data_IF_863675142498
#
_entry.id   IF_863675142498
#
_cell.length_a   1.000
_cell.length_b   1.000
_cell.length_c   1.000
_cell.angle_alpha   90.00
_cell.angle_beta   90.00
_cell.angle_gamma   90.00
#
_symmetry.space_group_name_H-M   'P 1'
#
loop_
_entity.id
_entity.type
_entity.pdbx_description
1 polymer ?
#
# COMPACT_ATOMS: atom_id res chain seq x y z
N UNK A 1 -33.97 2.66 9.04
CA UNK A 1 -32.93 2.99 7.97
C UNK A 1 -32.02 1.21 8.50
N UNK A 2 -32.11 0.55 9.67
CA UNK A 2 -31.49 -0.76 9.83
C UNK A 2 -31.66 -2.40 8.94
N UNK A 3 -32.97 -1.99 8.50
CA UNK A 3 -33.02 -3.27 7.34
C UNK A 3 -32.24 -3.28 6.03
N UNK A 4 -31.62 -1.95 5.61
CA UNK A 4 -31.24 -1.95 4.40
C UNK A 4 -29.57 -2.53 4.46
N UNK A 5 -28.95 -2.84 5.37
CA UNK A 5 -27.69 -3.10 5.97
C UNK A 5 -27.62 -4.18 6.03
N UNK A 6 -26.73 -5.06 5.88
CA UNK A 6 -26.11 -6.54 5.95
C UNK A 6 -26.33 -7.07 7.41
N UNK A 7 -26.85 -7.87 8.64
CA UNK A 7 -26.46 -7.93 9.97
C UNK A 7 -25.29 -8.48 10.48
N UNK A 8 -24.67 -9.11 9.07
CA UNK A 8 -23.20 -9.18 9.23
C UNK A 8 -22.06 -7.91 9.62
N UNK A 9 -22.66 -7.02 9.11
CA UNK A 9 -21.87 -5.74 9.19
C UNK A 9 -22.31 -4.96 10.48
N UNK A 10 -23.83 -4.89 10.39
CA UNK A 10 -24.03 -4.28 11.99
C UNK A 10 -23.56 -5.05 13.25
N UNK A 11 -23.00 -6.01 12.98
CA UNK A 11 -22.38 -7.27 13.97
C UNK A 11 -21.05 -6.76 14.14
N UNK A 12 -20.14 -6.10 13.09
CA UNK A 12 -18.84 -6.34 12.92
C UNK A 12 -18.27 -5.25 14.00
N UNK A 13 -17.18 -5.28 14.90
CA UNK A 13 -16.99 -3.80 15.79
C UNK A 13 -15.61 -4.03 14.63
N UNK A 14 -15.70 -2.58 14.13
CA UNK A 14 -14.85 -1.25 13.06
C UNK A 14 -13.29 -1.75 14.04
N UNK A 15 -12.24 -1.72 13.30
CA UNK A 15 -10.57 -1.59 13.41
C UNK A 15 -11.07 -0.41 14.12
N UNK A 16 -10.18 -0.17 15.29
CA UNK A 16 -9.82 0.90 16.15
C UNK A 16 -8.34 1.12 16.33
N UNK A 17 -8.05 2.08 15.21
CA UNK A 17 -6.25 2.18 14.81
C UNK A 17 -5.60 2.61 16.60
N UNK A 18 -4.38 2.20 16.66
CA UNK A 18 -3.59 2.76 17.70
C UNK A 18 -3.82 4.19 17.44
N UNK A 19 -3.25 4.71 18.93
CA UNK A 19 -3.00 6.16 19.12
C UNK A 19 -1.88 6.63 18.34
N UNK A 20 -2.27 7.61 17.80
CA UNK A 20 -1.20 7.99 17.38
C UNK A 20 -1.02 9.73 17.81
N UNK A 21 0.02 10.16 18.36
CA UNK A 21 0.34 10.92 19.14
C UNK A 21 0.37 12.42 18.22
N UNK A 22 0.30 13.54 18.12
CA UNK A 22 0.01 15.02 17.28
C UNK A 22 1.03 16.04 18.33
N UNK A 23 1.69 16.87 17.70
CA UNK A 23 2.80 17.39 17.84
C UNK A 23 4.39 17.65 17.08
N UNK A 24 5.02 18.99 17.27
CA UNK A 24 6.17 18.56 16.91
C UNK A 24 7.13 17.75 18.10
N UNK A 25 8.80 17.53 18.10
CA UNK A 25 9.44 16.51 18.75
C UNK A 25 9.32 15.38 19.16
N UNK A 26 8.33 14.66 18.39
CA UNK A 26 7.82 13.57 18.91
C UNK A 26 8.89 12.51 18.47
N UNK A 27 9.36 11.39 19.16
CA UNK A 27 9.92 10.67 18.34
C UNK A 27 9.06 9.39 18.22
N UNK A 28 8.32 8.83 17.29
CA UNK A 28 7.39 8.03 16.77
C UNK A 28 7.54 6.60 16.92
N UNK A 29 7.30 6.02 17.23
CA UNK A 29 7.35 4.25 17.66
C UNK A 29 6.27 3.01 17.64
N UNK A 30 5.50 3.96 17.25
CA UNK A 30 4.11 2.96 17.47
C UNK A 30 3.32 2.59 16.22
N UNK A 31 3.70 2.70 15.09
CA UNK A 31 2.80 2.05 13.45
C UNK A 31 4.33 1.60 12.96
N UNK A 32 5.68 1.09 13.40
CA UNK A 32 6.55 0.10 13.03
C UNK A 32 7.04 0.79 10.95
N UNK A 33 6.52 1.72 11.17
CA UNK A 33 7.25 2.97 10.15
C UNK A 33 9.28 2.70 9.85
N UNK A 34 10.20 2.33 8.70
CA UNK A 34 11.17 2.70 9.06
C UNK A 34 11.63 4.01 9.10
N UNK A 35 12.79 4.32 9.97
CA UNK A 35 13.36 5.40 10.05
C UNK A 35 14.10 6.14 8.77
N UNK A 36 14.52 5.16 7.66
CA UNK A 36 15.04 5.80 7.25
C UNK A 36 13.95 5.97 5.75
N UNK A 37 14.71 7.07 5.07
CA UNK A 37 14.28 6.81 3.72
C UNK A 37 14.49 5.86 2.77
N UNK A 38 13.37 6.34 1.69
CA UNK A 38 12.98 5.11 0.82
C UNK A 38 14.25 5.31 -0.09
N UNK A 39 14.87 4.81 -1.04
CA UNK A 39 16.06 4.52 -1.83
C UNK A 39 15.83 5.83 -2.54
N UNK A 40 17.08 6.23 -3.03
CA UNK A 40 17.03 7.04 -4.03
C UNK A 40 16.28 7.16 -5.01
N UNK A 41 16.58 5.58 -5.92
CA UNK A 41 16.33 5.77 -6.90
C UNK A 41 14.70 5.83 -7.16
N UNK A 42 13.67 5.42 -5.77
CA UNK A 42 12.37 5.98 -5.92
C UNK A 42 12.21 7.42 -6.04
N UNK A 43 13.08 8.36 -5.66
CA UNK A 43 12.86 9.93 -5.57
C UNK A 43 12.99 10.10 -6.63
N UNK A 44 13.72 9.59 -7.76
CA UNK A 44 14.18 9.30 -9.25
C UNK A 44 12.93 9.71 -10.21
N UNK A 45 12.56 8.21 -9.85
CA UNK A 45 11.56 7.56 -10.45
C UNK A 45 10.50 8.57 -10.29
N UNK A 46 10.05 9.04 -9.20
CA UNK A 46 8.66 9.90 -8.84
C UNK A 46 9.09 11.41 -9.66
N UNK A 47 10.47 11.93 -9.65
CA UNK A 47 10.48 13.26 -9.93
C UNK A 47 10.43 12.83 -11.57
N UNK A 48 10.46 11.74 -12.20
CA UNK A 48 10.20 11.76 -13.48
C UNK A 48 9.09 11.30 -14.13
N UNK A 49 7.88 11.37 -13.55
CA UNK A 49 6.29 11.12 -13.47
C UNK A 49 6.48 12.13 -14.70
N UNK A 50 5.74 11.90 -15.85
CA UNK A 50 4.91 12.36 -16.87
C UNK A 50 3.33 12.28 -16.64
N UNK A 51 2.78 13.23 -16.08
CA UNK A 51 1.65 13.76 -15.36
C UNK A 51 0.38 13.14 -16.63
N UNK A 52 0.85 13.68 -17.72
CA UNK A 52 -0.29 13.05 -19.04
C UNK A 52 -0.37 11.37 -19.13
N UNK A 53 -0.02 10.82 -18.30
CA UNK A 53 0.09 8.97 -18.36
C UNK A 53 -1.18 9.10 -17.12
N UNK A 54 -1.06 9.31 -16.29
CA UNK A 54 -2.27 9.34 -15.17
C UNK A 54 -3.51 9.74 -15.16
N UNK A 55 -4.15 10.10 -16.86
CA UNK A 55 -4.97 10.16 -17.74
C UNK A 55 -5.64 8.65 -17.95
N UNK A 56 -4.73 7.50 -17.92
CA UNK A 56 -4.69 6.29 -18.06
C UNK A 56 -4.55 5.48 -16.80
N UNK A 57 -5.50 4.28 -16.90
CA UNK A 57 -5.33 3.28 -16.45
C UNK A 57 -3.93 2.56 -16.26
N UNK A 58 -3.34 2.31 -14.73
CA UNK A 58 -2.56 1.63 -14.50
C UNK A 58 -2.31 -0.09 -15.24
N UNK A 59 -1.27 -0.71 -15.48
CA UNK A 59 -1.61 -2.37 -15.93
C UNK A 59 -2.31 -2.87 -15.07
N UNK A 60 -3.53 -3.45 -15.16
CA UNK A 60 -4.06 -3.94 -14.17
C UNK A 60 -3.71 -5.64 -13.77
N UNK A 61 -2.68 -6.23 -14.36
CA UNK A 61 -1.82 -7.27 -13.76
C UNK A 61 -0.91 -7.22 -13.12
N UNK A 62 -0.21 -5.57 -12.73
CA UNK A 62 1.34 -5.10 -12.09
C UNK A 62 2.06 -6.39 -12.73
N UNK A 63 2.61 -6.26 -14.45
CA UNK A 63 3.28 -7.26 -14.41
C UNK A 63 4.64 -7.78 -13.81
N UNK A 64 5.23 -6.09 -14.70
CA UNK A 64 6.32 -6.11 -14.50
C UNK A 64 7.44 -5.89 -13.19
N UNK A 65 6.41 -5.76 -12.40
CA UNK A 65 5.91 -5.64 -10.90
C UNK A 65 6.33 -7.47 -9.94
N UNK A 66 4.76 -7.77 -10.79
CA UNK A 66 5.49 -9.42 -10.22
C UNK A 66 6.43 -10.00 -10.55
N UNK A 67 7.23 -10.04 -12.06
CA UNK A 67 8.08 -10.54 -12.64
C UNK A 67 9.67 -10.08 -11.96
N UNK A 68 9.87 -8.85 -10.61
CA UNK A 68 10.71 -8.16 -9.98
C UNK A 68 10.61 -9.18 -8.71
N UNK A 69 9.29 -9.27 -8.22
CA UNK A 69 9.48 -9.99 -6.92
C UNK A 69 9.29 -11.93 -7.08
N UNK A 70 8.99 -11.97 -8.28
CA UNK A 70 9.14 -13.31 -8.33
C UNK A 70 10.55 -13.90 -8.26
N UNK A 71 11.34 -13.18 -9.76
CA UNK A 71 13.00 -13.34 -9.39
C UNK A 71 13.47 -13.10 -8.18
N UNK A 72 13.08 -11.88 -7.37
CA UNK A 72 13.18 -11.80 -5.73
C UNK A 72 13.60 -13.08 -5.09
N UNK A 73 12.27 -13.60 -4.90
CA UNK A 73 11.93 -14.46 -4.24
C UNK A 73 12.18 -16.31 -5.38
N UNK A 74 12.84 -16.21 -5.93
CA UNK A 74 12.78 -17.64 -7.29
C UNK A 74 11.63 -18.23 -7.44
N UNK A 75 10.60 -17.66 -7.49
CA UNK A 75 9.57 -18.25 -7.51
C UNK A 75 8.85 -18.35 -8.96
N UNK A 76 7.23 -18.49 -9.42
CA UNK A 76 6.71 -18.51 -10.89
C UNK A 76 6.17 -17.70 -10.65
N UNK A 77 5.82 -16.77 -11.59
CA UNK A 77 5.03 -15.52 -11.69
C UNK A 77 3.63 -15.54 -11.45
N UNK A 78 2.54 -16.76 -11.80
CA UNK A 78 1.76 -16.94 -11.64
C UNK A 78 1.67 -17.32 -9.13
N UNK A 79 2.61 -17.77 -8.63
CA UNK A 79 2.59 -17.77 -7.26
C UNK A 79 2.62 -15.95 -6.79
N UNK A 80 2.96 -14.72 -7.79
CA UNK A 80 3.08 -13.49 -6.90
C UNK A 80 1.77 -12.97 -7.49
N UNK A 81 0.66 -12.51 -6.48
CA UNK A 81 -0.55 -11.85 -6.66
C UNK A 81 -0.02 -10.12 -5.70
N UNK A 82 -0.63 -8.88 -6.28
CA UNK A 82 -0.23 -7.91 -6.41
C UNK A 82 -1.66 -6.95 -5.51
N UNK A 83 -1.79 -6.86 -4.15
CA UNK A 83 -2.87 -5.81 -3.52
C UNK A 83 -1.80 -4.55 -3.14
N UNK A 84 -3.05 -3.33 -3.08
CA UNK A 84 -2.91 -2.23 -2.46
C UNK A 84 -2.70 -2.00 -0.91
N UNK A 85 -1.71 -2.39 -0.32
CA UNK A 85 -1.43 -2.98 0.71
C UNK A 85 -1.68 -4.56 1.22
N UNK A 86 -1.29 -4.88 1.63
CA UNK A 86 -1.60 -6.52 2.43
C UNK A 86 -2.57 -6.94 3.13
#
# INVERSE_FOLDING_TARGET
>A
MSSLIRKSVQAMSGYVPGEQPKGEGIIKLNTNENPYLPSADVQDILSMINISKLSRYPDPLCVELRKAIAGLHGCALENVFVGNGS
#
